data_IF_394118121231
#
_entry.id   IF_394118121231
#
_cell.length_a   1.000
_cell.length_b   1.000
_cell.length_c   1.000
_cell.angle_alpha   90.00
_cell.angle_beta   90.00
_cell.angle_gamma   90.00
#
_symmetry.space_group_name_H-M   'P 1'
#
loop_
_entity.id
_entity.type
_entity.pdbx_description
1 polymer ?
#
# COMPACT_ATOMS: atom_id res chain seq x y z
N UNK A 1 -20.56 3.98 21.19
CA UNK A 1 -20.66 2.94 19.91
C UNK A 1 -19.70 2.02 19.77
N UNK A 2 -19.42 0.79 19.69
CA UNK A 2 -18.38 -0.08 19.51
C UNK A 2 -17.38 0.05 19.77
N UNK A 3 -16.62 -0.71 21.05
CA UNK A 3 -15.33 -1.42 21.09
C UNK A 3 -14.59 -1.77 19.95
N UNK A 4 -13.41 -0.76 18.96
CA UNK A 4 -13.56 -1.44 17.79
C UNK A 4 -11.78 -2.63 18.33
N UNK A 5 -12.08 -3.39 18.96
CA UNK A 5 -11.16 -4.71 19.21
C UNK A 5 -9.85 -4.38 18.76
N UNK A 6 -8.87 -4.28 20.06
CA UNK A 6 -7.96 -4.26 19.71
C UNK A 6 -6.91 -5.26 19.40
N UNK A 7 -7.44 -6.06 17.78
CA UNK A 7 -6.70 -7.20 17.35
C UNK A 7 -5.00 -6.42 17.33
N UNK A 8 -4.50 -7.83 17.50
CA UNK A 8 -2.89 -7.16 17.48
C UNK A 8 -2.29 -7.04 16.15
N UNK A 9 -2.32 -5.79 15.31
CA UNK A 9 -2.15 -5.09 14.38
C UNK A 9 -1.01 -5.77 13.84
N UNK A 10 -0.90 -7.28 12.84
CA UNK A 10 0.09 -8.33 12.02
C UNK A 10 0.70 -6.87 11.37
N UNK A 11 1.96 -6.79 11.60
CA UNK A 11 2.96 -5.77 11.30
C UNK A 11 2.72 -6.86 9.79
N UNK A 12 2.75 -6.37 8.36
CA UNK A 12 3.10 -7.46 7.21
C UNK A 12 4.07 -6.16 6.74
N UNK A 13 4.83 -6.99 6.16
CA UNK A 13 5.73 -6.42 5.21
C UNK A 13 5.44 -6.77 3.64
N UNK A 14 5.40 -5.45 3.14
CA UNK A 14 4.60 -5.82 1.43
C UNK A 14 5.80 -5.03 0.90
N UNK A 15 6.55 -5.48 -0.55
CA UNK A 15 6.88 -5.32 -1.48
C UNK A 15 6.30 -4.15 -2.30
N UNK A 16 7.30 -2.92 -2.56
CA UNK A 16 6.63 -1.82 -3.91
C UNK A 16 7.55 -1.95 -4.73
N UNK A 17 7.05 -2.28 -5.93
CA UNK A 17 8.47 -2.38 -7.26
C UNK A 17 7.36 -0.81 -8.30
N UNK A 18 8.02 0.29 -8.13
CA UNK A 18 7.69 1.37 -8.87
C UNK A 18 8.11 1.07 -10.18
N UNK A 19 7.54 1.21 -11.08
CA UNK A 19 7.74 1.02 -12.19
C UNK A 19 8.73 2.32 -13.22
N UNK A 20 9.13 3.19 -12.40
CA UNK A 20 9.76 4.33 -13.09
C UNK A 20 11.43 3.92 -12.51
N UNK A 21 11.32 3.09 -11.85
CA UNK A 21 12.95 2.85 -11.11
C UNK A 21 13.02 0.95 -11.07
N UNK A 22 14.17 0.30 -11.21
CA UNK A 22 14.37 -0.87 -11.32
C UNK A 22 14.87 -1.23 -10.19
N UNK A 23 13.96 -1.44 -9.11
CA UNK A 23 14.43 -1.10 -7.69
C UNK A 23 13.12 -1.58 -6.68
N UNK A 24 13.14 -2.70 -5.47
CA UNK A 24 11.83 -3.41 -4.92
C UNK A 24 11.99 -2.53 -4.05
N UNK A 25 11.36 -2.29 -3.48
CA UNK A 25 11.32 -1.22 -1.64
C UNK A 25 10.93 -2.25 -0.99
N UNK A 26 10.82 -2.60 0.26
CA UNK A 26 10.46 -2.92 1.60
C UNK A 26 9.84 -2.38 2.55
N UNK A 27 8.29 -1.88 2.55
CA UNK A 27 7.42 -1.35 3.14
C UNK A 27 6.44 -1.69 4.20
N UNK A 28 6.72 -1.70 5.76
CA UNK A 28 6.53 -2.81 7.06
C UNK A 28 4.86 -1.46 7.18
N UNK A 29 3.67 -2.28 7.07
CA UNK A 29 2.10 -2.03 6.96
C UNK A 29 1.97 -2.83 8.28
N UNK A 30 0.45 -2.46 8.50
CA UNK A 30 -0.12 -2.86 8.63
C UNK A 30 -1.74 -3.45 7.98
N UNK A 31 -1.65 -4.79 8.69
CA UNK A 31 -3.20 -5.10 7.69
C UNK A 31 -4.52 -4.77 7.82
N UNK A 32 -4.34 -3.65 8.88
CA UNK A 32 -5.93 -2.38 9.12
C UNK A 32 -5.79 -1.62 8.49
N UNK A 33 -4.33 -1.07 7.66
CA UNK A 33 -3.73 0.33 7.32
C UNK A 33 -5.07 0.11 5.36
N UNK A 34 -5.47 1.28 5.59
CA UNK A 34 -5.72 1.55 4.08
C UNK A 34 -5.06 1.98 3.10
N UNK A 35 -5.36 1.55 2.02
CA UNK A 35 -4.63 1.94 0.63
C UNK A 35 -4.02 3.85 0.72
N UNK A 36 -4.92 4.27 1.25
CA UNK A 36 -4.71 5.98 1.51
C UNK A 36 -3.18 6.19 2.34
N UNK A 37 -3.31 5.45 4.17
CA UNK A 37 -2.38 5.20 4.84
C UNK A 37 -1.25 4.82 3.85
N UNK A 38 -1.42 3.83 3.36
CA UNK A 38 -0.02 3.39 2.32
C UNK A 38 0.53 3.97 1.63
N UNK A 39 -0.32 4.77 0.40
CA UNK A 39 0.16 6.23 -0.45
C UNK A 39 0.59 7.02 0.27
N UNK A 40 -0.02 7.82 1.22
CA UNK A 40 0.74 8.72 1.97
C UNK A 40 2.23 8.22 2.75
N UNK A 41 2.70 7.12 3.32
CA UNK A 41 3.82 6.84 3.53
C UNK A 41 4.65 6.54 2.53
N UNK A 42 4.43 6.43 1.29
CA UNK A 42 5.09 6.06 -0.01
C UNK A 42 5.52 7.49 -0.49
N UNK A 43 4.72 8.25 -0.59
CA UNK A 43 4.70 9.85 -0.67
C UNK A 43 6.10 10.70 0.18
N UNK A 44 6.33 10.07 1.84
CA UNK A 44 7.27 10.85 2.08
C UNK A 44 8.62 9.68 2.06
N UNK A 45 8.40 8.72 1.62
CA UNK A 45 9.74 7.88 0.71
C UNK A 45 10.31 8.97 -0.24
N UNK A 46 9.09 8.63 -1.87
CA UNK A 46 9.53 9.04 -3.10
C UNK A 46 9.34 10.77 -3.56
N UNK A 47 8.74 11.06 -2.56
CA UNK A 47 7.54 12.48 -2.79
C UNK A 47 6.91 12.55 -4.00
N UNK A 48 6.25 11.18 -4.46
CA UNK A 48 4.86 11.28 -5.31
C UNK A 48 3.64 11.46 -4.56
N UNK A 49 2.86 12.54 -4.64
CA UNK A 49 1.51 13.06 -4.33
C UNK A 49 0.82 11.41 -4.36
N UNK A 50 0.08 10.87 -2.89
CA UNK A 50 -0.60 9.89 -3.01
C UNK A 50 -2.06 9.99 -4.39
N UNK A 51 -2.48 11.03 -4.97
CA UNK A 51 -3.46 11.42 -6.03
C UNK A 51 -2.63 10.70 -7.58
N UNK A 52 -1.61 10.91 -7.49
CA UNK A 52 -0.57 10.58 -8.50
C UNK A 52 -0.29 9.18 -8.59
N UNK A 53 -0.24 8.44 -7.20
CA UNK A 53 0.54 6.86 -7.05
C UNK A 53 -1.04 5.81 -7.28
N UNK A 54 -0.74 5.35 -8.32
CA UNK A 54 -1.45 3.82 -8.33
C UNK A 54 -0.72 2.97 -8.26
N UNK A 55 -1.17 1.80 -7.37
CA UNK A 55 -1.01 0.65 -6.66
C UNK A 55 -1.57 -0.30 -7.54
N UNK A 56 -0.94 -1.20 -7.76
CA UNK A 56 -1.94 -2.58 -8.20
C UNK A 56 -1.60 -3.73 -7.77
N UNK A 57 -2.03 -4.69 -7.36
CA UNK A 57 -1.81 -5.90 -6.51
C UNK A 57 -2.26 -6.82 -6.95
N UNK A 58 -2.08 -8.11 -7.51
CA UNK A 58 -2.51 -9.06 -8.00
C UNK A 58 -4.20 -8.81 -9.27
N UNK A 59 -2.88 -8.17 -9.92
CA UNK A 59 -3.48 -7.51 -10.79
C UNK A 59 -4.65 -6.63 -11.05
N UNK A 60 -5.36 -6.09 -10.11
CA UNK A 60 -5.98 -5.00 -9.53
C UNK A 60 -5.58 -3.76 -9.16
N UNK A 61 -6.25 -2.55 -9.82
CA UNK A 61 -6.35 -1.39 -8.78
C UNK A 61 -6.52 -1.61 -7.82
N UNK A 62 -5.75 -1.00 -6.56
CA UNK A 62 -6.02 -0.97 -5.52
C UNK A 62 -6.54 1.03 -5.26
N UNK A 63 -8.50 0.66 -5.24
CA UNK A 63 -8.93 2.05 -4.52
C UNK A 63 -8.65 2.43 -3.54
N UNK A 64 -8.70 4.02 -3.31
CA UNK A 64 -8.39 4.15 -2.30
C UNK A 64 -9.85 4.06 -1.68
N UNK A 65 -9.59 3.56 0.49
CA UNK A 65 -10.82 3.11 0.85
C UNK A 65 -10.75 1.90 1.29
N UNK A 66 -10.22 1.00 0.32
CA UNK A 66 -10.19 -0.40 1.34
C UNK A 66 -8.84 -0.78 2.04
N UNK A 67 -9.17 -1.52 2.55
CA UNK A 67 -8.16 -1.98 3.53
C UNK A 67 -7.04 -3.01 2.68
N UNK A 68 -5.72 -3.02 3.31
CA UNK A 68 -4.84 -4.15 2.64
C UNK A 68 -5.32 -5.75 2.84
N UNK A 69 -6.30 -6.13 3.75
CA UNK A 69 -7.10 -7.18 4.13
C UNK A 69 -7.96 -7.21 3.52
N UNK A 70 -8.62 -6.50 3.09
CA UNK A 70 -9.75 -6.35 2.02
C UNK A 70 -9.36 -6.66 0.86
N UNK A 71 -8.09 -6.48 0.06
CA UNK A 71 -7.12 -6.64 -1.06
C UNK A 71 -6.25 -7.60 -0.92
N UNK A 72 -6.93 -8.89 0.02
CA UNK A 72 -5.88 -10.07 0.04
C UNK A 72 -4.62 -10.16 0.12
N UNK A 73 -3.90 -8.84 0.54
CA UNK A 73 -2.81 -8.24 0.53
C UNK A 73 -1.64 -8.81 2.12
N UNK A 74 -1.26 -10.18 1.70
CA UNK A 74 -0.21 -11.01 2.60
C UNK A 74 0.90 -10.24 2.77
N UNK A 75 1.48 -10.77 3.67
CA UNK A 75 2.59 -10.53 4.04
C UNK A 75 4.06 -11.29 3.16
N UNK A 76 4.82 -10.10 2.53
CA UNK A 76 5.66 -10.81 1.13
C UNK A 76 4.62 -10.54 -0.14
N UNK A 77 3.83 -10.18 0.17
CA UNK A 77 3.28 -9.32 -1.01
C UNK A 77 3.91 -8.53 -2.04
N UNK A 78 3.48 -8.02 -3.03
CA UNK A 78 4.10 -7.93 -4.35
C UNK A 78 3.32 -6.97 -4.51
N UNK A 79 3.47 -5.15 -4.23
CA UNK A 79 2.43 -4.25 -5.04
C UNK A 79 3.37 -3.08 -5.96
N UNK A 80 2.57 -2.96 -7.48
CA UNK A 80 3.38 -2.45 -8.51
C UNK A 80 3.06 -0.84 -8.32
N UNK A 81 3.83 0.14 -8.39
CA UNK A 81 3.20 1.53 -8.19
C UNK A 81 3.90 2.15 -9.63
N UNK A 82 2.48 2.76 -9.97
CA UNK A 82 2.67 3.62 -11.51
C UNK A 82 2.78 4.82 -10.83
N UNK A 83 3.77 5.96 -11.03
CA UNK A 83 4.11 7.02 -11.06
C UNK A 83 2.91 7.66 -12.39
N UNK A 84 1.76 8.68 -11.92
CA UNK A 84 1.34 9.26 -13.07
C UNK A 84 2.02 10.79 -13.39
N UNK A 85 2.63 11.33 -13.90
CA UNK A 85 2.90 12.65 -14.24
C UNK A 85 1.99 13.30 -15.27
N UNK A 86 1.66 14.08 -15.44
CA UNK A 86 1.16 14.67 -16.40
C UNK A 86 0.97 16.52 -15.94
#
# INVERSE_FOLDING_TARGET
MAAANQAAAETIRIYLRPLYRDATLSLDVEGSDTIEIVKAKIQGMEGIPPEHQRLICCGENLANGRTLTDCDVENGSKLFLVARMR
#
